data_IF_229724493619
#
_entry.id   IF_229724493619
#
_cell.length_a   1.000
_cell.length_b   1.000
_cell.length_c   1.000
_cell.angle_alpha   90.00
_cell.angle_beta   90.00
_cell.angle_gamma   90.00
#
_symmetry.space_group_name_H-M   'P 1'
#
loop_
_entity.id
_entity.type
_entity.pdbx_description
1 polymer ?
#
# COMPACT_ATOMS: atom_id res chain seq x y z
N UNK A 1 5.25 52.62 104.30
CA UNK A 1 6.06 51.89 103.17
C UNK A 1 5.74 50.90 102.82
N UNK A 2 6.06 50.45 101.63
CA UNK A 2 7.06 50.80 100.35
C UNK A 2 6.76 50.13 99.38
N UNK A 3 6.62 49.91 97.92
CA UNK A 3 6.63 49.39 96.81
C UNK A 3 6.02 47.87 96.67
N UNK A 4 5.49 47.64 96.31
CA UNK A 4 5.16 47.50 94.79
C UNK A 4 5.99 46.12 93.91
N UNK A 5 5.12 46.41 93.21
CA UNK A 5 5.42 45.17 91.83
C UNK A 5 6.19 43.96 92.06
N UNK A 6 5.18 42.55 92.51
CA UNK A 6 4.96 41.76 91.70
C UNK A 6 4.32 41.23 90.53
N UNK A 7 4.88 42.30 89.37
CA UNK A 7 4.18 41.96 88.09
C UNK A 7 4.44 41.06 87.67
N UNK A 8 3.26 40.21 86.84
CA UNK A 8 3.22 39.11 85.99
C UNK A 8 4.24 39.40 84.89
N UNK A 9 5.33 38.10 84.87
CA UNK A 9 6.26 37.91 83.79
C UNK A 9 7.15 37.06 83.79
N UNK A 10 6.26 35.77 83.88
CA UNK A 10 6.84 34.27 83.38
C UNK A 10 6.60 33.74 82.49
N UNK A 11 6.14 34.42 81.11
CA UNK A 11 5.61 33.68 80.16
C UNK A 11 6.19 34.16 79.03
N UNK A 12 7.35 34.95 79.12
CA UNK A 12 8.18 35.34 77.75
C UNK A 12 9.22 34.46 76.89
N UNK A 13 8.79 33.38 77.75
CA UNK A 13 9.99 32.00 77.59
C UNK A 13 9.50 31.04 76.05
N UNK A 14 8.26 31.15 76.10
CA UNK A 14 7.10 30.73 75.28
C UNK A 14 7.34 30.95 74.41
N UNK A 15 7.43 32.22 73.93
CA UNK A 15 6.98 32.70 72.10
C UNK A 15 7.70 32.32 71.24
N UNK A 16 9.35 31.88 71.53
CA UNK A 16 10.41 31.69 70.20
C UNK A 16 10.49 30.38 70.16
N UNK A 17 9.72 29.53 70.75
CA UNK A 17 9.42 27.97 70.70
C UNK A 17 8.13 27.44 69.81
N UNK A 18 7.41 28.33 70.14
CA UNK A 18 5.84 28.66 69.57
C UNK A 18 5.65 29.11 68.01
N UNK A 19 6.40 30.00 67.91
CA UNK A 19 7.09 30.78 66.57
C UNK A 19 8.02 29.78 65.54
N UNK A 20 8.82 29.16 66.31
CA UNK A 20 9.77 28.29 65.40
C UNK A 20 8.84 27.23 65.75
N UNK A 21 7.97 26.38 66.33
CA UNK A 21 6.90 25.08 66.33
C UNK A 21 6.29 25.46 65.24
N UNK A 22 5.52 26.69 64.87
CA UNK A 22 4.06 27.27 63.71
C UNK A 22 5.42 27.31 62.02
N UNK A 23 6.46 27.30 62.34
CA UNK A 23 7.46 27.84 60.70
C UNK A 23 7.55 26.33 60.73
N UNK A 24 8.21 25.80 61.66
CA UNK A 24 8.08 24.55 61.07
C UNK A 24 7.21 23.41 60.49
N UNK A 25 6.33 24.13 61.32
CA UNK A 25 4.56 23.21 60.65
C UNK A 25 4.98 23.85 58.98
N UNK A 26 4.86 25.26 58.89
CA UNK A 26 4.45 25.75 57.80
C UNK A 26 5.13 24.96 56.89
N UNK A 27 6.69 25.06 57.04
CA UNK A 27 8.06 24.62 55.88
C UNK A 27 7.40 23.12 55.30
N UNK A 28 7.06 22.34 56.58
CA UNK A 28 7.19 20.51 56.34
C UNK A 28 5.85 20.67 55.50
N UNK A 29 4.47 21.22 55.67
CA UNK A 29 3.48 21.35 55.08
C UNK A 29 3.67 21.62 53.11
N UNK A 30 4.77 22.59 52.85
CA UNK A 30 5.22 22.78 52.29
C UNK A 30 5.84 21.94 51.25
N UNK A 31 6.93 21.58 51.93
CA UNK A 31 7.65 20.41 51.16
C UNK A 31 7.13 19.33 50.84
N UNK A 32 5.59 18.81 52.25
CA UNK A 32 5.04 17.69 51.47
C UNK A 32 4.38 18.00 50.67
N UNK A 33 3.91 19.16 50.17
CA UNK A 33 2.89 19.66 48.75
C UNK A 33 3.88 19.76 47.74
N UNK A 34 4.83 20.18 47.68
CA UNK A 34 5.81 19.84 46.41
C UNK A 34 6.39 18.22 46.23
N UNK A 35 6.41 17.76 47.61
CA UNK A 35 6.99 16.47 46.98
C UNK A 35 5.55 15.75 46.11
N UNK A 36 4.25 15.95 47.17
CA UNK A 36 3.43 15.59 46.54
C UNK A 36 2.98 15.80 44.98
N UNK A 37 3.05 17.29 45.05
CA UNK A 37 2.83 17.61 43.25
C UNK A 37 4.13 17.00 42.15
N UNK A 38 5.16 17.01 42.96
CA UNK A 38 6.69 16.08 42.42
C UNK A 38 5.72 14.48 42.01
N UNK A 39 5.24 14.04 42.44
CA UNK A 39 4.71 12.41 42.89
C UNK A 39 3.36 12.37 41.50
N UNK A 40 2.81 13.42 42.01
CA UNK A 40 1.59 13.39 40.82
C UNK A 40 1.87 13.48 39.20
N UNK A 41 2.84 14.32 39.32
CA UNK A 41 3.54 14.58 37.50
C UNK A 41 4.05 13.48 37.52
N UNK A 42 4.98 13.11 38.55
CA UNK A 42 5.65 11.70 38.02
C UNK A 42 4.89 10.58 37.77
N UNK A 43 3.49 10.44 38.08
CA UNK A 43 2.65 9.75 37.85
C UNK A 43 1.76 9.97 36.39
N UNK A 44 1.41 11.17 36.18
CA UNK A 44 0.37 11.72 35.03
C UNK A 44 1.37 11.86 33.86
N UNK A 45 2.72 12.51 33.94
CA UNK A 45 3.48 12.68 32.43
C UNK A 45 3.81 11.32 31.66
N UNK A 46 4.42 10.17 32.61
CA UNK A 46 4.70 9.16 31.74
C UNK A 46 3.61 8.53 30.73
N UNK A 47 2.57 8.55 31.46
CA UNK A 47 0.59 8.02 31.07
C UNK A 47 0.71 8.67 29.89
N UNK A 48 0.32 10.17 29.76
CA UNK A 48 -0.18 10.81 28.40
C UNK A 48 1.05 10.82 27.51
N UNK A 49 2.60 10.77 27.76
CA UNK A 49 3.07 10.67 26.67
C UNK A 49 3.01 9.31 25.83
N UNK A 50 3.23 8.30 26.79
CA UNK A 50 3.11 7.10 26.29
C UNK A 50 1.70 6.74 25.17
N UNK A 51 1.27 7.04 25.92
CA UNK A 51 -0.67 7.48 24.75
C UNK A 51 -0.21 7.81 23.37
N UNK A 52 0.62 9.23 23.89
CA UNK A 52 0.47 10.16 22.71
C UNK A 52 1.07 9.40 21.64
N UNK A 53 2.29 8.90 22.09
CA UNK A 53 3.17 8.36 20.80
C UNK A 53 2.02 6.97 20.30
N UNK A 54 1.56 6.22 21.42
CA UNK A 54 0.73 5.17 20.83
C UNK A 54 -0.21 5.32 19.73
N UNK A 55 -1.11 6.55 20.07
CA UNK A 55 -1.77 6.94 19.15
C UNK A 55 -1.47 7.10 17.53
N UNK A 56 -0.38 7.83 17.77
CA UNK A 56 0.77 8.55 16.72
C UNK A 56 1.17 7.53 16.02
N UNK A 57 1.47 6.26 16.40
CA UNK A 57 2.19 5.06 16.01
C UNK A 57 0.75 4.08 15.03
N UNK A 58 -0.27 4.48 16.10
CA UNK A 58 -1.39 3.51 15.44
C UNK A 58 -1.40 4.24 14.03
N UNK A 59 -1.82 5.70 13.95
CA UNK A 59 -2.15 6.39 12.88
C UNK A 59 -1.66 6.01 12.21
N UNK A 60 0.28 6.31 11.91
CA UNK A 60 0.69 5.69 11.06
C UNK A 60 0.78 4.34 10.48
N UNK A 61 0.42 3.23 11.34
CA UNK A 61 0.37 1.96 10.87
C UNK A 61 -1.51 1.89 10.33
N UNK A 62 -2.22 2.59 10.68
CA UNK A 62 -3.58 2.19 9.66
C UNK A 62 -3.08 3.39 8.40
N UNK A 63 -2.14 4.31 8.42
CA UNK A 63 -2.26 4.95 6.91
C UNK A 63 -1.29 4.35 5.93
N UNK A 64 -0.35 3.25 6.57
CA UNK A 64 0.59 2.32 5.63
C UNK A 64 -0.43 1.79 5.05
N UNK A 65 -1.40 0.95 6.55
CA UNK A 65 -2.20 -0.07 5.57
C UNK A 65 -3.07 0.29 4.56
N UNK A 66 -3.39 1.21 4.38
CA UNK A 66 -4.41 2.34 3.19
C UNK A 66 -3.38 2.19 2.24
N UNK A 67 -2.71 2.59 1.93
CA UNK A 67 -1.60 2.75 1.02
C UNK A 67 -1.16 1.78 0.16
N UNK A 68 -0.73 0.46 1.15
CA UNK A 68 -1.00 -0.90 1.56
C UNK A 68 -1.94 -1.75 0.13
N UNK A 69 -3.36 -1.54 0.90
CA UNK A 69 -4.05 -1.82 0.39
C UNK A 69 -4.55 -1.49 -1.33
N UNK A 70 -4.35 0.30 -1.60
CA UNK A 70 -4.50 0.95 -2.60
C UNK A 70 -3.28 0.49 -3.49
N UNK A 71 -2.22 0.09 -3.71
CA UNK A 71 -1.36 -0.26 -3.85
C UNK A 71 -1.39 -1.78 -4.89
N UNK A 72 -1.94 -2.55 -3.99
CA UNK A 72 -2.70 -3.68 -4.46
C UNK A 72 -3.66 -3.86 -5.15
N UNK A 73 -4.42 -2.66 -5.07
CA UNK A 73 -5.74 -2.96 -6.03
C UNK A 73 -5.57 -2.40 -7.22
N UNK A 74 -4.32 -1.09 -7.31
CA UNK A 74 -3.58 -0.83 -8.69
C UNK A 74 -3.14 -1.74 -9.24
N UNK A 75 -2.42 -2.45 -8.88
CA UNK A 75 -1.21 -3.67 -9.42
C UNK A 75 -2.47 -4.81 -9.66
N UNK A 76 -3.84 -5.00 -9.28
CA UNK A 76 -4.55 -5.82 -9.70
C UNK A 76 -5.09 -5.11 -11.26
N UNK A 77 -5.94 -4.06 -11.02
CA UNK A 77 -6.14 -3.15 -12.23
C UNK A 77 -5.43 -3.27 -13.48
N UNK A 78 -3.79 -2.96 -13.09
CA UNK A 78 -2.75 -3.53 -13.99
C UNK A 78 -2.86 -5.18 -14.51
N UNK A 79 -3.01 -5.80 -13.65
CA UNK A 79 -3.16 -7.44 -14.23
C UNK A 79 -3.81 -7.48 -15.20
N UNK A 80 -5.37 -7.20 -14.45
CA UNK A 80 -6.46 -7.22 -15.31
C UNK A 80 -6.53 -6.72 -17.10
N UNK A 81 -6.07 -5.32 -17.14
CA UNK A 81 -5.65 -4.60 -18.09
C UNK A 81 -5.11 -5.49 -18.95
N UNK A 82 -3.94 -5.94 -18.39
CA UNK A 82 -2.65 -6.58 -19.00
C UNK A 82 -3.50 -7.64 -19.44
N UNK A 83 -4.27 -8.48 -18.88
CA UNK A 83 -4.74 -9.82 -19.78
C UNK A 83 -6.09 -9.02 -20.59
N UNK A 84 -6.86 -8.50 -20.81
CA UNK A 84 -7.66 -7.79 -21.59
C UNK A 84 -7.29 -7.12 -22.36
N UNK A 85 -5.89 -6.71 -22.56
CA UNK A 85 -4.94 -6.55 -23.59
C UNK A 85 -4.64 -7.49 -24.47
N UNK A 86 -3.67 -8.48 -23.57
CA UNK A 86 -3.79 -10.18 -24.27
C UNK A 86 -4.71 -10.99 -24.80
N UNK A 87 -6.00 -10.69 -24.28
CA UNK A 87 -7.10 -11.57 -25.14
C UNK A 87 -7.64 -10.58 -26.25
N UNK A 88 -7.14 -8.95 -26.14
CA UNK A 88 -8.16 -8.23 -27.35
C UNK A 88 -6.75 -8.35 -28.50
N UNK A 89 -5.44 -8.58 -28.33
CA UNK A 89 -4.58 -8.57 -29.12
C UNK A 89 -5.14 -9.22 -30.25
N UNK A 90 -4.87 -9.15 -31.33
CA UNK A 90 -5.46 -9.90 -32.56
C UNK A 90 -3.84 -10.48 -32.93
N UNK A 91 -4.00 -11.86 -32.85
CA UNK A 91 -2.67 -12.85 -32.87
C UNK A 91 -2.35 -12.24 -34.15
N UNK A 92 -0.96 -11.47 -34.42
CA UNK A 92 -0.63 -10.98 -35.38
C UNK A 92 0.53 -12.63 -35.42
N UNK A 93 0.42 -12.95 -36.82
CA UNK A 93 1.10 -14.10 -37.15
C UNK A 93 2.63 -13.94 -38.27
N UNK A 94 3.70 -14.06 -37.71
CA UNK A 94 4.82 -13.96 -38.28
C UNK A 94 4.87 -14.86 -39.64
N UNK A 95 5.51 -14.30 -40.66
CA UNK A 95 5.62 -14.25 -41.71
C UNK A 95 6.44 -15.71 -42.08
N UNK A 96 7.20 -16.15 -40.63
CA UNK A 96 8.37 -17.40 -40.63
C UNK A 96 6.96 -18.66 -40.24
N UNK A 97 6.03 -18.43 -39.43
CA UNK A 97 4.99 -18.74 -38.47
C UNK A 97 3.96 -19.66 -40.01
N UNK A 98 3.60 -18.52 -40.91
CA UNK A 98 2.70 -18.69 -42.44
C UNK A 98 3.46 -20.00 -43.22
N UNK A 99 4.82 -19.48 -43.34
CA UNK A 99 5.41 -20.36 -44.23
C UNK A 99 5.90 -21.98 -43.26
N UNK A 100 6.51 -22.28 -42.37
CA UNK A 100 6.59 -23.06 -41.45
C UNK A 100 4.92 -23.90 -41.26
N UNK A 101 3.74 -23.26 -41.28
CA UNK A 101 2.56 -24.23 -41.21
C UNK A 101 2.36 -24.51 -42.98
N UNK A 102 2.51 -23.69 -44.03
CA UNK A 102 2.37 -24.70 -45.31
C UNK A 102 3.04 -25.80 -45.17
N UNK A 103 4.34 -25.55 -45.06
CA UNK A 103 5.31 -26.94 -44.83
C UNK A 103 4.85 -28.53 -44.08
N UNK A 104 4.47 -27.28 -43.14
CA UNK A 104 3.72 -28.73 -41.78
C UNK A 104 2.47 -29.84 -42.24
N UNK A 105 1.61 -28.61 -43.37
CA UNK A 105 0.58 -29.50 -44.02
C UNK A 105 1.03 -30.11 -45.38
N UNK A 106 2.02 -30.38 -45.59
CA UNK A 106 2.52 -30.77 -46.62
C UNK A 106 2.07 -30.14 -47.97
N UNK A 107 2.05 -28.99 -47.79
CA UNK A 107 1.72 -27.80 -48.97
C UNK A 107 3.11 -28.37 -50.40
N UNK A 108 2.23 -29.31 -51.48
CA UNK A 108 3.65 -28.68 -52.44
C UNK A 108 4.37 -27.73 -52.73
N UNK A 109 5.96 -27.83 -52.82
CA UNK A 109 6.99 -26.73 -53.05
C UNK A 109 6.43 -25.56 -54.25
N UNK A 110 5.71 -26.35 -55.41
CA UNK A 110 5.09 -25.96 -56.73
C UNK A 110 4.44 -24.48 -56.16
N UNK A 111 3.36 -24.67 -55.19
CA UNK A 111 1.99 -24.14 -54.61
C UNK A 111 2.49 -23.32 -53.44
N UNK A 112 3.99 -24.29 -52.72
CA UNK A 112 4.09 -23.50 -51.40
C UNK A 112 4.08 -21.85 -51.22
N UNK A 113 5.11 -21.19 -52.58
CA UNK A 113 5.31 -20.08 -52.62
C UNK A 113 4.37 -19.21 -52.86
N UNK A 114 3.35 -19.09 -54.13
CA UNK A 114 2.02 -18.72 -54.41
C UNK A 114 1.26 -18.70 -53.14
N UNK A 115 1.16 -19.88 -52.57
CA UNK A 115 0.34 -19.89 -51.10
C UNK A 115 0.45 -18.75 -50.24
N UNK A 116 2.36 -19.02 -50.10
CA UNK A 116 2.49 -17.86 -48.88
C UNK A 116 2.38 -16.64 -49.17
N UNK A 117 2.54 -16.14 -50.64
CA UNK A 117 2.70 -14.49 -51.23
C UNK A 117 0.78 -14.68 -51.32
N UNK A 118 0.16 -15.27 -51.60
CA UNK A 118 -1.32 -14.81 -51.34
C UNK A 118 -1.44 -14.85 -50.11
N UNK A 119 -1.35 -15.15 -48.96
CA UNK A 119 -1.52 -14.90 -47.43
C UNK A 119 -0.89 -13.96 -46.71
N UNK A 120 1.00 -14.10 -47.50
CA UNK A 120 1.28 -12.26 -46.58
C UNK A 120 0.85 -11.41 -46.87
N UNK A 121 0.43 -10.95 -48.70
CA UNK A 121 0.02 -10.32 -49.16
C UNK A 121 -1.21 -9.02 -47.84
N UNK A 122 -2.23 -9.92 -47.26
CA UNK A 122 -3.23 -9.22 -46.29
C UNK A 122 -3.50 -10.49 -44.77
N UNK A 123 -3.37 -9.79 -44.28
CA UNK A 123 -3.11 -10.14 -42.86
C UNK A 123 -4.71 -10.66 -42.25
N UNK A 124 -5.54 -10.12 -43.22
CA UNK A 124 -6.76 -10.80 -42.70
C UNK A 124 -6.93 -12.02 -43.32
N UNK A 125 -6.34 -12.42 -44.20
CA UNK A 125 -6.42 -13.53 -44.82
C UNK A 125 -5.84 -14.92 -44.03
N UNK A 126 -4.35 -14.22 -43.34
CA UNK A 126 -3.50 -15.33 -42.60
C UNK A 126 -4.14 -15.53 -41.39
N UNK A 127 -5.20 -14.17 -40.91
CA UNK A 127 -6.39 -14.99 -39.62
C UNK A 127 -7.14 -15.79 -40.35
N UNK A 128 -7.82 -15.71 -41.41
CA UNK A 128 -8.85 -16.36 -41.31
C UNK A 128 -8.63 -17.67 -41.70
N UNK A 129 -7.32 -17.97 -41.99
CA UNK A 129 -6.45 -19.62 -42.99
C UNK A 129 -6.34 -19.82 -41.01
N UNK A 130 -5.18 -19.53 -40.20
CA UNK A 130 -4.94 -19.61 -38.91
C UNK A 130 -6.24 -20.03 -37.97
N UNK A 131 -7.49 -19.90 -38.48
CA UNK A 131 -8.84 -19.60 -37.61
C UNK A 131 -9.55 -20.77 -38.42
N UNK A 132 -9.15 -21.47 -39.48
CA UNK A 132 -9.68 -22.52 -39.89
C UNK A 132 -9.05 -24.08 -39.21
N UNK A 133 -9.57 -24.90 -38.66
CA UNK A 133 -8.92 -26.33 -37.97
C UNK A 133 -8.16 -26.56 -38.57
N UNK A 134 -6.63 -27.20 -38.51
CA UNK A 134 -5.35 -28.13 -38.95
C UNK A 134 -6.09 -28.69 -39.90
N UNK A 135 -6.84 -29.76 -39.53
CA UNK A 135 -7.32 -31.15 -40.22
C UNK A 135 -7.59 -30.39 -41.91
N UNK A 136 -8.53 -29.14 -41.84
CA UNK A 136 -9.22 -28.81 -43.17
C UNK A 136 -8.40 -27.79 -43.55
N UNK A 137 -7.24 -26.81 -43.63
CA UNK A 137 -7.04 -25.90 -43.88
C UNK A 137 -6.16 -26.26 -45.21
N UNK A 138 -5.81 -27.72 -45.35
CA UNK A 138 -5.40 -28.01 -46.32
C UNK A 138 -6.21 -28.33 -48.00
N UNK A 139 -7.85 -28.53 -47.81
CA UNK A 139 -8.89 -28.21 -48.84
C UNK A 139 -9.17 -26.83 -48.88
N UNK A 140 -8.68 -26.12 -47.45
CA UNK A 140 -9.71 -24.74 -47.49
C UNK A 140 -8.89 -23.52 -47.93
N UNK A 141 -7.82 -23.62 -48.66
CA UNK A 141 -6.40 -22.98 -48.96
C UNK A 141 -6.46 -22.48 -50.35
N UNK A 142 -6.72 -23.95 -51.14
CA UNK A 142 -6.93 -24.20 -52.48
C UNK A 142 -8.47 -23.25 -52.96
N UNK A 143 -9.42 -23.35 -52.03
CA UNK A 143 -10.54 -22.64 -52.42
C UNK A 143 -10.58 -21.34 -52.62
N UNK A 144 -9.97 -20.57 -51.63
CA UNK A 144 -9.55 -18.94 -50.97
C UNK A 144 -8.72 -18.91 -52.63
N UNK A 145 -8.22 -19.63 -52.48
CA UNK A 145 -6.76 -18.71 -53.60
C UNK A 145 -6.91 -18.98 -54.91
N UNK A 146 -8.17 -19.89 -55.15
CA UNK A 146 -8.74 -19.86 -56.98
C UNK A 146 -10.28 -18.98 -56.96
N UNK A 147 -10.86 -18.80 -55.16
CA UNK A 147 -12.05 -17.51 -55.91
C UNK A 147 -11.37 -16.28 -56.21
N UNK A 148 -10.32 -16.07 -55.74
CA UNK A 148 -9.26 -14.52 -55.80
C UNK A 148 -8.62 -14.54 -57.12
N UNK A 149 -9.48 -15.28 -58.91
CA UNK A 149 -9.04 -15.09 -59.67
C UNK A 149 -9.99 -15.05 -60.73
N UNK A 150 -11.32 -14.52 -60.16
CA UNK A 150 -12.19 -14.02 -60.97
C UNK A 150 -11.89 -12.22 -61.02
N UNK A 151 -12.04 -12.23 -62.65
CA UNK A 151 -11.43 -10.89 -63.15
C UNK A 151 -12.78 -10.05 -62.85
N UNK A 152 -12.71 -8.98 -62.18
CA UNK A 152 -13.16 -7.59 -62.48
C UNK A 152 -12.41 -7.20 -63.65
#
# INVERSE_FOLDING_TARGET
MDWQENFEDEDDGNWLLNWDRRRRMAVAQVLCYVVFAMYMRHVDCPTHLVDQSRASLDGKKRMFEGIREAIKDVAEAIREGNDIIKRGQARVYSEEEVFAELVKMGVNQKLRYRAYTFLTEDAARVKVFFGCPINERKDFLPQKMNCSQDPR
#
